data_IF_696616689448
#
_entry.id   IF_696616689448
#
_cell.length_a   1.000
_cell.length_b   1.000
_cell.length_c   1.000
_cell.angle_alpha   90.00
_cell.angle_beta   90.00
_cell.angle_gamma   90.00
#
_symmetry.space_group_name_H-M   'P 1'
#
loop_
_entity.id
_entity.type
_entity.pdbx_description
1 polymer ?
#
# COMPACT_ATOMS: atom_id res chain seq x y z
N UNK A 1 50.29 -20.22 -3.12
CA UNK A 1 49.31 -20.84 -3.62
C UNK A 1 47.84 -20.10 -2.45
N UNK A 2 47.60 -20.71 -1.58
CA UNK A 2 46.79 -20.39 -0.79
C UNK A 2 46.53 -18.69 -0.27
N UNK A 3 47.09 -17.95 -0.25
CA UNK A 3 46.88 -16.75 0.15
C UNK A 3 46.43 -15.93 -1.31
N UNK A 4 46.26 -16.18 -2.52
CA UNK A 4 45.49 -15.52 -3.63
C UNK A 4 44.08 -15.68 -3.67
N UNK A 5 43.80 -17.46 -3.34
CA UNK A 5 42.25 -18.15 -3.35
C UNK A 5 42.07 -16.97 -2.22
N UNK A 6 43.09 -16.49 -0.92
CA UNK A 6 41.97 -16.04 -0.18
C UNK A 6 41.69 -14.59 -0.85
N UNK A 7 42.45 -13.59 -1.51
CA UNK A 7 42.39 -12.38 -1.95
C UNK A 7 41.48 -12.63 -2.90
N UNK A 8 41.42 -12.99 -3.76
CA UNK A 8 40.26 -13.40 -4.86
C UNK A 8 38.96 -13.38 -4.61
N UNK A 9 39.21 -13.91 -3.28
CA UNK A 9 37.69 -14.21 -2.35
C UNK A 9 37.23 -13.47 -1.70
N UNK A 10 37.91 -12.71 -1.29
CA UNK A 10 38.16 -10.98 -0.60
C UNK A 10 37.64 -10.46 -1.56
N UNK A 11 37.69 -10.17 -2.71
CA UNK A 11 37.65 -9.56 -4.07
C UNK A 11 36.24 -9.43 -4.74
N UNK A 12 35.69 -10.98 -4.62
CA UNK A 12 35.12 -11.56 -5.36
C UNK A 12 33.38 -10.89 -3.92
N UNK A 13 33.90 -11.39 -2.95
CA UNK A 13 33.02 -11.09 -2.33
C UNK A 13 32.33 -9.12 -1.59
N UNK A 14 33.33 -8.67 -1.78
CA UNK A 14 33.54 -6.89 -2.13
C UNK A 14 32.97 -6.47 -3.67
N UNK A 15 32.82 -7.23 -4.33
CA UNK A 15 31.89 -6.86 -5.52
C UNK A 15 30.34 -7.31 -5.38
N UNK A 16 30.30 -8.41 -4.71
CA UNK A 16 28.41 -8.77 -4.90
C UNK A 16 28.48 -7.84 -3.54
N UNK A 17 28.78 -6.64 -2.83
CA UNK A 17 28.08 -5.92 -1.89
C UNK A 17 27.77 -4.99 -2.73
N UNK A 18 28.83 -4.60 -3.56
CA UNK A 18 28.40 -3.44 -4.28
C UNK A 18 27.99 -2.94 -5.52
N UNK A 19 28.02 -4.69 -6.52
CA UNK A 19 27.20 -4.59 -7.43
C UNK A 19 25.19 -4.56 -7.78
N UNK A 20 24.92 -5.59 -6.35
CA UNK A 20 23.32 -4.84 -5.81
C UNK A 20 23.28 -3.38 -5.02
N UNK A 21 23.22 -2.27 -5.78
CA UNK A 21 22.98 -1.17 -4.95
C UNK A 21 21.41 -1.70 -4.75
N UNK A 22 21.73 -1.47 -2.91
CA UNK A 22 20.57 -1.49 -1.88
C UNK A 22 19.28 -0.41 -2.85
N UNK A 23 18.82 -0.67 -3.54
CA UNK A 23 17.93 0.55 -4.00
C UNK A 23 17.43 0.69 -2.48
N UNK A 24 17.58 1.82 -2.07
CA UNK A 24 17.17 2.38 -1.21
C UNK A 24 15.18 2.17 -1.54
N UNK A 25 14.19 1.41 -0.94
CA UNK A 25 13.10 1.20 -0.94
C UNK A 25 12.67 2.73 -1.08
N UNK A 26 12.11 3.12 -2.08
CA UNK A 26 11.88 4.55 -2.22
C UNK A 26 10.74 4.55 -1.29
N UNK A 27 11.35 5.32 -0.27
CA UNK A 27 10.17 5.38 0.74
C UNK A 27 9.06 6.59 0.29
N UNK A 28 8.59 6.76 -0.84
CA UNK A 28 7.72 7.48 -1.31
C UNK A 28 6.52 6.26 -2.31
N UNK A 29 6.51 5.28 -2.25
CA UNK A 29 5.73 4.22 -2.81
C UNK A 29 4.90 3.54 -1.58
N UNK A 30 5.35 3.66 -0.43
CA UNK A 30 4.25 3.58 0.52
C UNK A 30 4.13 4.64 1.45
N UNK A 31 3.19 5.60 0.48
CA UNK A 31 2.26 6.60 1.05
C UNK A 31 1.08 5.38 2.01
N UNK A 32 2.03 5.58 3.23
CA UNK A 32 1.63 4.71 4.54
C UNK A 32 0.14 4.41 4.56
N UNK A 33 -0.27 3.39 4.70
CA UNK A 33 -1.95 3.07 4.90
C UNK A 33 -1.72 3.68 6.30
N UNK A 34 -1.83 5.02 6.14
CA UNK A 34 -2.06 5.35 7.29
C UNK A 34 -3.46 4.92 7.88
N UNK A 35 -3.32 4.20 9.48
CA UNK A 35 -4.21 3.56 10.46
C UNK A 35 -5.33 3.81 10.65
N UNK A 36 -4.73 5.71 10.24
CA UNK A 36 -6.67 6.35 10.44
C UNK A 36 -7.85 6.18 9.40
N UNK A 37 -7.10 5.42 8.23
CA UNK A 37 -8.11 4.96 6.85
C UNK A 37 -8.79 3.59 7.33
N UNK A 38 -8.07 3.27 8.50
CA UNK A 38 -9.07 1.55 8.24
C UNK A 38 -9.91 1.87 9.33
N UNK A 39 -11.36 1.16 9.07
CA UNK A 39 -12.44 1.01 9.85
C UNK A 39 -12.83 -0.01 9.85
N UNK A 40 -13.49 -0.67 10.87
CA UNK A 40 -14.65 -1.62 10.48
C UNK A 40 -15.73 -1.59 10.50
N UNK A 41 -16.75 -2.22 9.55
CA UNK A 41 -17.81 -2.31 9.14
C UNK A 41 -18.62 -3.95 9.64
N UNK A 42 -19.23 -3.40 10.56
CA UNK A 42 -20.44 -4.59 10.92
C UNK A 42 -21.03 -5.67 9.55
N UNK A 43 -20.41 -7.07 9.60
CA UNK A 43 -21.48 -7.97 8.34
C UNK A 43 -19.96 -7.73 6.87
N UNK A 44 -19.41 -6.60 7.41
CA UNK A 44 -17.89 -6.33 5.86
C UNK A 44 -16.64 -6.98 6.59
N UNK A 45 -16.42 -6.41 7.29
CA UNK A 45 -15.07 -6.31 7.63
C UNK A 45 -14.16 -5.44 7.80
N UNK A 46 -12.83 -5.17 7.79
CA UNK A 46 -11.69 -4.44 7.31
C UNK A 46 -12.04 -3.56 6.04
N UNK A 47 -11.92 -2.20 6.27
CA UNK A 47 -12.13 -1.52 5.07
C UNK A 47 -10.75 -0.35 4.97
N UNK A 48 -10.17 0.14 3.91
CA UNK A 48 -9.23 1.01 4.14
C UNK A 48 -9.27 2.02 3.18
N UNK A 49 -9.30 3.45 3.59
CA UNK A 49 -9.85 4.07 2.32
C UNK A 49 -11.45 5.34 3.11
N UNK A 50 -11.88 6.18 2.07
CA UNK A 50 -12.89 6.72 2.33
C UNK A 50 -14.17 6.17 2.09
N UNK A 51 -15.09 5.90 2.82
CA UNK A 51 -16.61 5.09 2.51
C UNK A 51 -17.36 6.00 1.62
N UNK A 52 -17.41 7.42 1.96
CA UNK A 52 -18.48 8.22 1.51
C UNK A 52 -17.72 8.13 -0.09
N UNK A 53 -16.40 8.01 -0.27
CA UNK A 53 -15.84 7.76 -1.87
C UNK A 53 -17.36 6.65 -2.42
N UNK A 54 -17.37 6.98 -3.88
CA UNK A 54 -18.60 5.75 -4.61
C UNK A 54 -17.29 4.69 -5.01
N UNK A 55 -15.98 5.01 -5.51
CA UNK A 55 -14.86 4.13 -5.90
C UNK A 55 -14.34 3.59 -4.95
N UNK A 56 -14.73 4.06 -3.46
CA UNK A 56 -13.95 2.64 -2.44
C UNK A 56 -14.12 1.14 -2.73
N UNK A 57 -13.06 0.74 -2.55
CA UNK A 57 -12.78 -0.78 -3.27
C UNK A 57 -13.87 -1.66 -2.43
N UNK A 58 -14.40 -1.36 -0.75
CA UNK A 58 -14.84 -1.86 -0.08
C UNK A 58 -13.74 -3.19 0.33
N UNK A 59 -12.26 -2.96 0.63
CA UNK A 59 -11.76 -4.14 0.80
C UNK A 59 -10.58 -3.37 2.26
N UNK A 60 -10.17 -4.33 2.84
CA UNK A 60 -8.83 -3.89 4.33
C UNK A 60 -7.66 -3.94 2.91
N UNK A 61 -7.03 -4.56 2.15
CA UNK A 61 -5.90 -3.83 1.38
C UNK A 61 -6.19 -3.18 0.15
N UNK A 62 -6.94 -2.57 -0.32
CA UNK A 62 -7.37 -1.86 -1.48
C UNK A 62 -8.22 -0.40 -1.14
N UNK A 63 -7.62 0.64 -1.34
CA UNK A 63 -8.50 1.57 -0.93
C UNK A 63 -9.45 1.99 -1.88
N UNK A 64 -8.79 2.19 -3.45
CA UNK A 64 -9.98 2.56 -4.38
C UNK A 64 -9.59 1.78 -5.64
N UNK A 65 -10.98 1.15 -6.18
CA UNK A 65 -10.84 0.42 -7.97
C UNK A 65 -9.77 1.58 -8.92
N UNK A 66 -10.57 2.74 -8.81
CA UNK A 66 -9.74 3.25 -9.76
C UNK A 66 -8.45 3.80 -9.67
N UNK A 67 -8.00 4.16 -8.25
CA UNK A 67 -6.37 4.47 -7.76
C UNK A 67 -6.09 3.35 -6.41
N UNK A 68 -5.65 2.11 -7.04
CA UNK A 68 -5.62 1.40 -5.93
C UNK A 68 -3.91 2.09 -4.91
N UNK A 69 -3.44 2.69 -5.13
CA UNK A 69 -2.08 3.27 -4.86
C UNK A 69 -2.53 4.51 -4.01
N UNK A 70 -3.18 5.60 -4.44
CA UNK A 70 -3.45 6.49 -3.96
C UNK A 70 -4.06 7.13 -2.88
N UNK A 71 -3.87 8.20 -1.91
CA UNK A 71 -4.66 8.45 -1.06
C UNK A 71 -6.13 8.95 -1.41
N UNK A 72 -6.98 9.22 -0.37
CA UNK A 72 -8.37 9.50 -0.84
C UNK A 72 -8.04 11.53 -0.93
N UNK A 73 -7.28 11.51 0.17
CA UNK A 73 -7.28 13.75 -0.14
C UNK A 73 -6.55 13.71 -1.10
N UNK A 74 -7.12 14.81 -1.92
CA UNK A 74 -6.86 15.52 -3.39
C UNK A 74 -7.30 14.11 -4.25
N UNK A 75 -7.66 13.42 -4.23
CA UNK A 75 -7.84 12.15 -5.04
C UNK A 75 -8.71 13.15 -6.32
N UNK A 76 -8.64 13.24 -7.55
CA UNK A 76 -8.83 13.55 -8.57
C UNK A 76 -10.36 12.58 -9.20
N UNK A 77 -10.59 11.67 -9.11
CA UNK A 77 -11.05 10.18 -8.86
C UNK A 77 -12.39 10.47 -7.41
N UNK A 78 -12.19 11.47 -6.97
CA UNK A 78 -12.82 10.89 -5.63
C UNK A 78 -14.57 12.09 -5.97
N UNK A 79 -15.52 11.04 -5.82
CA UNK A 79 -16.89 11.44 -5.74
C UNK A 79 -17.83 11.00 -5.07
N UNK A 80 -18.54 11.63 -4.47
CA UNK A 80 -19.73 11.23 -3.21
C UNK A 80 -20.20 10.21 -3.54
N UNK A 81 -20.95 9.35 -2.53
CA UNK A 81 -21.74 8.09 -2.47
C UNK A 81 -22.70 9.24 -2.09
N UNK A 82 -23.70 9.16 -3.24
CA UNK A 82 -25.38 9.43 -3.03
C UNK A 82 -26.00 8.60 -2.26
N UNK A 83 -25.54 8.00 -0.88
CA UNK A 83 -26.54 7.52 -0.04
C UNK A 83 -28.23 8.39 -0.09
N UNK A 84 -28.81 7.65 -1.09
CA UNK A 84 -30.25 8.12 -0.94
C UNK A 84 -30.39 6.63 0.26
N UNK A 85 -31.07 7.34 1.24
CA UNK A 85 -31.03 6.60 2.50
C UNK A 85 -32.23 5.69 2.43
N UNK A 86 -32.01 4.66 2.05
CA UNK A 86 -32.88 3.31 2.22
C UNK A 86 -32.86 2.73 3.99
N UNK A 87 -33.91 3.43 4.31
CA UNK A 87 -33.80 3.60 5.84
C UNK A 87 -34.96 1.96 5.72
N UNK A 88 -34.78 1.45 6.94
CA UNK A 88 -35.67 0.34 7.21
C UNK A 88 -35.24 -0.65 6.24
N UNK A 89 -34.72 -1.84 7.01
CA UNK A 89 -36.02 -2.82 7.96
C UNK A 89 -35.08 -3.66 9.02
N UNK A 90 -36.23 -2.84 10.08
CA UNK A 90 -36.20 -3.81 11.14
C UNK A 90 -36.70 -4.96 11.09
N UNK A 91 -36.50 -6.33 12.11
CA UNK A 91 -36.97 -7.56 11.82
C UNK A 91 -37.17 -7.62 13.23
#
# INVERSE_FOLDING_TARGET
>A
MRKNKARTRALLRRAAVTSFPRQPRSQNQHHRIDNQDRYYLEGVGYLVGDISCEYNARSGYIRCAVNPSGPCDGCRFYQERNVVARTKHHI
#
